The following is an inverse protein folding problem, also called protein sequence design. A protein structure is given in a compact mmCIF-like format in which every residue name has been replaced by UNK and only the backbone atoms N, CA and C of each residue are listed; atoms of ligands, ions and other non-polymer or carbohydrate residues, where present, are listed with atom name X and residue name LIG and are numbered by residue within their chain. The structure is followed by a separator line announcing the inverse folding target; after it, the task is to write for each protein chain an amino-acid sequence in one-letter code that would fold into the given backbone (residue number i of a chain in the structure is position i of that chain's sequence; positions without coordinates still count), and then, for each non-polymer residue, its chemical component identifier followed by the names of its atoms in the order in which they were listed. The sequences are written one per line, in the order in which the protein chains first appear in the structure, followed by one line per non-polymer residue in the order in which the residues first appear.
data_IF_650231709931
#
_entry.id   IF_650231709931
#
_cell.length_a   1.000
_cell.length_b   1.000
_cell.length_c   1.000
_cell.angle_alpha   90.00
_cell.angle_beta   90.00
_cell.angle_gamma   90.00
#
_symmetry.space_group_name_H-M   'P 1'
#
loop_
_entity.id
_entity.type
_entity.pdbx_description
1 polymer ?
#
# COMPACT_ATOMS: atom_id res chain seq x y z
N UNK A 1 -0.65 29.14 10.34
CA UNK A 1 -0.41 28.84 8.49
C UNK A 1 -1.84 29.28 8.08
N UNK A 2 -2.18 30.42 7.05
CA UNK A 2 -3.15 30.14 6.54
C UNK A 2 -3.21 28.74 5.64
N UNK A 3 -4.66 28.58 5.04
CA UNK A 3 -4.87 27.18 4.22
C UNK A 3 -4.64 27.52 3.51
N UNK A 4 -4.77 28.74 2.55
CA UNK A 4 -4.75 29.20 1.43
C UNK A 4 -2.98 29.39 1.11
N UNK A 5 -2.56 29.48 2.05
CA UNK A 5 -0.48 28.94 2.07
C UNK A 5 -0.16 27.55 2.06
N UNK A 6 -1.03 26.42 3.04
CA UNK A 6 -1.07 25.40 3.02
C UNK A 6 -1.24 25.03 1.42
N UNK A 7 -2.53 25.30 0.79
CA UNK A 7 -2.84 24.83 -0.26
C UNK A 7 -1.66 25.19 -1.58
N UNK A 8 -1.25 26.37 -1.88
CA UNK A 8 -0.24 27.31 -2.63
C UNK A 8 0.77 26.15 -2.45
N UNK A 9 1.52 26.00 -1.45
CA UNK A 9 2.67 24.93 -0.69
C UNK A 9 2.66 23.58 -1.69
N UNK A 10 1.50 23.06 -1.27
CA UNK A 10 1.37 21.87 -1.41
C UNK A 10 1.69 21.31 -2.94
N UNK A 11 0.62 22.27 -3.64
CA UNK A 11 0.71 22.24 -5.42
C UNK A 11 1.87 22.37 -5.96
N UNK A 12 2.38 23.69 -5.13
CA UNK A 12 3.91 24.16 -5.61
C UNK A 12 4.95 22.88 -5.42
N UNK A 13 4.61 22.02 -4.75
CA UNK A 13 5.32 20.90 -4.29
C UNK A 13 4.98 19.80 -5.31
N UNK A 14 3.18 19.06 -5.12
CA UNK A 14 3.63 18.35 -6.14
C UNK A 14 3.31 18.64 -7.74
N UNK A 15 3.54 20.00 -8.23
CA UNK A 15 3.54 20.13 -9.53
C UNK A 15 5.29 19.87 -9.55
N UNK A 16 6.11 19.91 -8.72
CA UNK A 16 7.17 20.48 -8.92
C UNK A 16 8.07 21.63 -9.19
N UNK A 17 7.29 22.72 -9.07
CA UNK A 17 7.67 24.09 -8.89
C UNK A 17 8.48 24.24 -7.71
N UNK A 18 8.44 23.42 -6.26
CA UNK A 18 9.56 23.54 -5.40
C UNK A 18 9.52 21.92 -4.98
N UNK A 19 11.01 21.71 -4.31
CA UNK A 19 11.32 20.49 -3.96
C UNK A 19 11.09 20.81 -2.28
N UNK A 20 10.64 21.64 -2.04
CA UNK A 20 10.60 21.43 -0.36
C UNK A 20 9.03 21.59 0.02
N UNK A 21 8.92 19.60 0.46
CA UNK A 21 7.24 19.57 1.29
C UNK A 21 7.00 20.03 1.98
N UNK A 22 5.85 20.68 2.49
CA UNK A 22 5.42 21.12 3.61
C UNK A 22 5.43 20.39 4.40
N UNK A 23 5.90 21.02 6.14
CA UNK A 23 6.11 19.47 7.39
C UNK A 23 4.27 19.51 7.24
N UNK A 24 3.51 20.05 6.84
CA UNK A 24 1.83 19.64 7.90
C UNK A 24 1.44 18.65 6.23
N UNK A 25 2.23 18.45 5.12
CA UNK A 25 1.56 17.81 4.26
C UNK A 25 1.70 16.28 4.50
N UNK A 26 1.59 15.62 4.83
CA UNK A 26 1.52 14.42 5.87
C UNK A 26 0.36 13.35 4.63
N UNK A 27 0.11 12.09 4.91
CA UNK A 27 -0.45 11.14 4.55
C UNK A 27 -2.19 11.56 4.22
N UNK A 28 -2.84 12.12 5.07
CA UNK A 28 -3.79 12.42 5.72
C UNK A 28 -4.18 13.81 4.89
N UNK A 29 -3.20 14.83 5.31
CA UNK A 29 -2.96 15.89 5.05
C UNK A 29 -3.09 16.01 2.57
N UNK A 30 -2.56 14.79 2.04
CA UNK A 30 -2.30 14.70 1.00
C UNK A 30 -4.05 14.56 0.31
N UNK A 31 -4.84 13.87 1.14
CA UNK A 31 -6.07 14.07 0.37
C UNK A 31 -6.83 15.06 0.26
N UNK A 32 -6.76 16.12 0.92
CA UNK A 32 -7.43 17.84 0.82
C UNK A 32 -6.87 18.24 -0.78
N UNK A 33 -5.83 18.10 -0.71
CA UNK A 33 -5.09 18.88 -2.34
C UNK A 33 -5.61 17.97 -3.40
N UNK A 34 -5.50 16.66 -2.77
CA UNK A 34 -6.03 15.73 -4.00
C UNK A 34 -7.44 15.82 -4.16
N UNK A 35 -8.24 15.81 -3.60
CA UNK A 35 -10.15 16.23 -3.31
C UNK A 35 -10.27 17.40 -4.45
N UNK A 36 -9.35 18.15 -3.99
CA UNK A 36 -9.75 19.62 -4.89
C UNK A 36 -9.59 19.54 -6.14
N UNK A 37 -8.87 19.13 -7.15
CA UNK A 37 -8.33 19.02 -7.86
C UNK A 37 -8.65 17.53 -9.00
N UNK A 38 -9.40 16.65 -8.30
CA UNK A 38 -10.00 15.59 -9.12
C UNK A 38 -10.77 16.12 -10.18
N UNK A 39 -11.62 16.77 -9.87
CA UNK A 39 -12.75 17.46 -10.69
C UNK A 39 -12.16 17.77 -12.31
N UNK A 40 -10.92 18.31 -12.18
CA UNK A 40 -10.12 19.41 -13.07
C UNK A 40 -9.16 18.37 -13.99
N UNK A 41 -8.74 17.32 -12.86
CA UNK A 41 -8.04 16.92 -13.52
C UNK A 41 -8.27 15.66 -14.64
N UNK A 42 -9.90 14.97 -14.44
CA UNK A 42 -10.70 14.02 -15.14
C UNK A 42 -11.00 14.97 -16.20
N UNK A 43 -11.57 16.45 -16.73
CA UNK A 43 -11.61 17.46 -17.29
C UNK A 43 -10.93 17.77 -18.41
N UNK A 44 -10.07 17.25 -19.58
CA UNK A 44 -8.94 18.18 -20.14
C UNK A 44 -9.44 19.50 -20.40
N UNK A 45 -9.99 20.32 -20.20
CA UNK A 45 -10.41 21.61 -20.94
C UNK A 45 -10.84 22.53 -19.25
N UNK A 46 -10.62 21.25 -18.48
CA UNK A 46 -10.95 22.31 -17.16
C UNK A 46 -9.55 22.94 -16.59
N UNK A 47 -9.72 24.23 -15.92
CA UNK A 47 -9.16 25.05 -15.29
C UNK A 47 -9.78 25.92 -13.94
N UNK A 48 -8.92 26.09 -12.60
CA UNK A 48 -9.42 26.52 -11.81
C UNK A 48 -8.46 27.38 -11.27
N UNK A 49 -9.14 28.62 -10.79
CA UNK A 49 -8.68 29.43 -10.22
C UNK A 49 -9.20 29.64 -8.49
N UNK A 50 -8.15 29.72 -7.40
CA UNK A 50 -8.58 29.94 -6.22
C UNK A 50 -7.88 31.52 -6.24
N UNK A 51 -9.04 32.11 -5.66
CA UNK A 51 -8.90 33.72 -4.87
C UNK A 51 -8.93 33.40 -3.15
N UNK A 52 -8.28 34.58 -2.70
CA UNK A 52 -8.78 34.87 -1.33
C UNK A 52 -8.81 36.72 -1.42
N UNK A 53 -9.55 36.56 -0.39
CA UNK A 53 -9.53 38.27 0.17
C UNK A 53 -8.01 39.33 -0.14
N UNK A 54 -7.29 38.30 -0.06
CA UNK A 54 -5.71 39.28 -0.12
C UNK A 54 -4.74 38.50 -1.22
N UNK A 55 -5.46 38.00 -2.39
CA UNK A 55 -5.09 37.76 -3.77
C UNK A 55 -4.81 36.62 -4.01
N UNK A 56 -5.03 36.01 -5.44
CA UNK A 56 -4.57 34.84 -6.21
C UNK A 56 -3.79 33.70 -5.50
N UNK A 57 -4.51 32.28 -4.79
CA UNK A 57 -3.89 31.76 -4.27
C UNK A 57 -3.49 30.81 -5.50
N UNK A 58 -3.76 29.85 -5.92
CA UNK A 58 -3.47 29.28 -7.04
C UNK A 58 -4.41 28.74 -8.55
N UNK A 59 -3.47 29.18 -9.82
CA UNK A 59 -4.19 28.85 -10.90
C UNK A 59 -3.83 27.43 -11.13
N UNK A 60 -4.46 26.20 -11.50
CA UNK A 60 -4.25 25.25 -11.77
C UNK A 60 -4.74 24.92 -13.03
N UNK A 61 -4.05 24.34 -13.75
CA UNK A 61 -4.82 23.47 -15.62
C UNK A 61 -4.99 22.18 -15.34
N UNK A 62 -5.60 21.28 -15.82
CA UNK A 62 -6.23 20.05 -16.13
C UNK A 62 -4.90 19.55 -16.21
N UNK A 63 -3.46 19.79 -16.40
CA UNK A 63 -2.53 18.71 -16.97
C UNK A 63 -1.86 18.93 -15.66
N UNK A 64 -1.77 20.11 -14.94
CA UNK A 64 -1.01 20.15 -13.74
C UNK A 64 -2.16 19.63 -12.55
N UNK A 65 -3.30 19.56 -12.62
CA UNK A 65 -4.10 18.83 -11.83
C UNK A 65 -4.14 17.29 -11.90
N UNK A 66 -4.11 17.07 -13.08
CA UNK A 66 -3.12 15.20 -13.31
C UNK A 66 -1.70 15.07 -12.87
N UNK A 67 -0.59 15.72 -13.24
CA UNK A 67 0.30 16.13 -12.17
C UNK A 67 0.57 15.73 -10.61
N UNK A 68 -0.33 16.73 -10.10
CA UNK A 68 -0.84 16.77 -8.97
C UNK A 68 -1.33 15.03 -8.29
N UNK A 69 -1.88 14.84 -8.84
CA UNK A 69 -2.96 13.26 -8.68
C UNK A 69 -1.69 11.99 -8.43
N UNK A 70 -0.75 12.44 -9.52
CA UNK A 70 0.04 11.40 -9.74
C UNK A 70 1.02 11.63 -8.63
N UNK A 71 1.47 12.60 -8.26
CA UNK A 71 2.16 12.84 -7.17
C UNK A 71 1.54 12.18 -6.21
N UNK A 72 1.11 12.46 -5.68
CA UNK A 72 0.28 12.21 -4.67
C UNK A 72 -0.21 10.74 -4.53
N UNK A 73 -0.42 9.93 -5.58
CA UNK A 73 -0.38 8.39 -5.59
C UNK A 73 0.59 8.08 -5.10
N UNK A 74 2.13 8.24 -6.21
CA UNK A 74 3.58 7.97 -5.41
C UNK A 74 3.84 8.29 -4.35
N UNK A 75 3.12 9.59 -3.59
CA UNK A 75 3.41 9.75 -1.98
C UNK A 75 3.08 8.85 -1.28
N UNK A 76 1.35 8.52 -1.52
CA UNK A 76 0.86 7.84 -0.69
C UNK A 76 1.62 6.16 -0.82
N UNK A 77 1.99 5.32 -1.47
CA UNK A 77 3.09 4.28 -2.44
C UNK A 77 4.15 4.37 -1.55
N UNK A 78 4.51 5.34 -1.43
CA UNK A 78 5.74 5.56 -0.97
C UNK A 78 5.92 5.82 1.19
N UNK A 79 4.92 6.13 1.24
CA UNK A 79 4.27 6.22 2.60
C UNK A 79 3.91 4.87 3.07
N UNK A 80 3.41 3.85 2.26
CA UNK A 80 2.85 2.40 2.21
C UNK A 80 4.05 1.71 3.17
N UNK A 81 4.28 1.68 4.48
CA UNK A 81 5.28 1.00 4.91
C UNK A 81 5.34 -0.04 4.81
N UNK A 82 5.52 -1.28 4.14
CA UNK A 82 6.10 -2.40 4.13
C UNK A 82 6.05 -2.63 5.72
N UNK A 83 5.75 -3.33 6.60
CA UNK A 83 5.80 -4.06 7.77
C UNK A 83 6.62 -5.54 8.15
N UNK A 84 7.15 -5.83 8.26
CA UNK A 84 7.43 -7.67 8.70
C UNK A 84 7.07 -7.87 10.24
N UNK A 85 6.34 -8.73 10.51
CA UNK A 85 6.30 -8.83 11.79
C UNK A 85 6.43 -9.74 11.85
N UNK A 86 7.17 -10.48 13.21
CA UNK A 86 7.62 -12.16 13.66
C UNK A 86 6.51 -12.42 14.22
N UNK A 87 5.84 -13.72 13.74
CA UNK A 87 4.63 -14.49 15.01
C UNK A 87 5.72 -15.90 15.23
N UNK A 88 5.74 -16.14 16.32
CA UNK A 88 6.26 -17.12 17.07
C UNK A 88 4.64 -18.24 17.08
N UNK A 89 5.24 -19.57 17.27
CA UNK A 89 4.61 -20.46 17.65
C UNK A 89 3.00 -20.41 17.42
N UNK A 90 2.41 -19.66 15.54
CA UNK A 90 1.31 -20.08 15.61
C UNK A 90 0.68 -21.34 14.94
N UNK A 91 -0.66 -21.60 14.80
CA UNK A 91 -0.87 -22.67 14.59
C UNK A 91 -0.91 -22.13 12.76
N UNK A 92 -0.83 -22.91 11.68
CA UNK A 92 -0.63 -22.91 9.84
C UNK A 92 -1.57 -24.16 9.80
N UNK A 93 -2.63 -24.44 9.16
CA UNK A 93 -3.66 -25.34 8.06
C UNK A 93 -3.42 -24.86 6.71
N UNK A 94 -3.14 -26.23 6.22
CA UNK A 94 -3.11 -25.57 4.47
C UNK A 94 -4.59 -25.24 3.98
N UNK A 95 -4.60 -23.88 2.94
CA UNK A 95 -6.01 -24.46 2.29
C UNK A 95 -5.70 -24.65 0.94
N UNK A 96 -4.60 -24.53 0.19
CA UNK A 96 -4.15 -25.26 -0.80
C UNK A 96 -2.54 -25.17 -0.98
N UNK A 97 -2.13 -26.30 -1.71
CA UNK A 97 -0.89 -26.84 -1.50
C UNK A 97 -0.80 -27.49 -3.31
N UNK A 98 0.57 -26.94 -3.86
CA UNK A 98 1.27 -27.65 -5.05
C UNK A 98 1.94 -28.48 -4.44
N UNK A 99 1.89 -29.89 -5.50
CA UNK A 99 2.57 -30.96 -5.48
C UNK A 99 4.06 -30.46 -6.64
N UNK A 100 4.76 -29.72 -5.89
CA UNK A 100 6.52 -29.53 -6.77
C UNK A 100 7.05 -28.81 -5.95
N UNK A 101 8.25 -29.38 -5.78
CA UNK A 101 9.48 -28.78 -5.06
C UNK A 101 9.62 -27.79 -5.30
N UNK A 102 9.71 -27.20 -6.29
CA UNK A 102 10.66 -25.67 -6.66
C UNK A 102 8.97 -24.74 -7.22
N UNK A 103 8.13 -24.42 -6.60
CA UNK A 103 7.02 -23.84 -6.72
C UNK A 103 6.92 -22.76 -5.62
N UNK A 104 7.47 -21.58 -5.75
CA UNK A 104 7.34 -20.29 -5.47
C UNK A 104 6.27 -19.78 -4.65
N UNK A 105 4.97 -20.21 -5.78
CA UNK A 105 3.65 -19.50 -6.21
C UNK A 105 2.27 -20.33 -6.33
N UNK A 106 1.47 -20.10 -4.91
CA UNK A 106 0.53 -21.53 -5.28
C UNK A 106 0.21 -22.06 -3.98
N UNK A 107 1.03 -21.96 -3.11
CA UNK A 107 0.79 -22.27 -1.72
C UNK A 107 -0.14 -21.21 -0.77
N UNK A 108 -1.34 -21.58 -0.32
CA UNK A 108 -2.13 -20.94 0.46
C UNK A 108 -2.04 -21.32 2.08
N UNK A 109 -1.81 -21.01 3.03
CA UNK A 109 -2.09 -21.24 4.63
C UNK A 109 -3.57 -20.28 5.45
N UNK A 110 -3.96 -20.75 6.31
CA UNK A 110 -4.58 -19.71 7.13
C UNK A 110 -3.75 -19.99 8.37
N UNK A 111 -4.25 -18.81 9.01
CA UNK A 111 -3.07 -18.70 10.42
C UNK A 111 -4.36 -17.43 10.81
N UNK A 112 -5.23 -18.59 11.37
CA UNK A 112 -6.52 -17.62 12.09
C UNK A 112 -6.59 -16.48 13.05
N UNK A 113 -5.04 -16.53 13.44
CA UNK A 113 -4.41 -15.28 14.98
C UNK A 113 -4.06 -14.35 13.98
N UNK A 114 -3.79 -14.28 12.68
CA UNK A 114 -3.42 -13.51 11.44
C UNK A 114 -4.13 -13.05 10.39
N UNK A 115 -4.69 -13.69 9.68
CA UNK A 115 -6.46 -13.49 8.81
C UNK A 115 -7.11 -14.80 9.09
N UNK A 116 -8.26 -14.41 8.80
CA UNK A 116 -9.46 -15.33 8.68
C UNK A 116 -9.57 -15.92 7.81
N UNK A 117 -8.85 -15.36 6.68
CA UNK A 117 -8.42 -16.34 4.95
C UNK A 117 -7.51 -16.37 4.66
N UNK A 118 -7.78 -17.50 3.23
CA UNK A 118 -5.99 -18.20 3.14
C UNK A 118 -5.46 -17.07 2.40
N UNK A 119 -3.89 -16.80 3.06
CA UNK A 119 -2.88 -15.84 2.85
C UNK A 119 -1.94 -17.10 1.87
N UNK A 120 -1.03 -16.37 0.76
CA UNK A 120 0.57 -16.37 0.64
C UNK A 120 0.84 -17.66 1.66
N UNK A 121 1.66 -18.70 1.05
CA UNK A 121 2.87 -18.92 2.50
C UNK A 121 3.93 -19.75 1.18
N UNK A 122 5.43 -18.71 2.38
CA UNK A 122 6.37 -19.19 1.23
C UNK A 122 7.40 -19.87 2.36
N UNK A 123 7.59 -21.53 2.31
CA UNK A 123 8.41 -22.22 2.89
C UNK A 123 9.95 -21.49 2.93
N UNK A 124 10.30 -21.15 3.92
CA UNK A 124 12.00 -20.37 4.15
C UNK A 124 13.17 -21.50 3.14
N UNK A 125 13.01 -22.93 3.21
CA UNK A 125 13.76 -23.83 2.81
C UNK A 125 13.04 -24.71 1.69
N UNK A 126 13.61 -25.74 0.61
CA UNK A 126 13.02 -26.51 0.24
C UNK A 126 12.71 -28.04 0.73
N UNK A 127 13.38 -28.14 1.87
CA UNK A 127 13.42 -28.80 3.18
C UNK A 127 12.08 -29.15 3.39
N UNK A 128 11.38 -27.97 4.22
CA UNK A 128 11.00 -27.66 5.09
C UNK A 128 9.55 -28.32 4.11
N UNK A 129 9.06 -27.75 3.19
CA UNK A 129 8.27 -28.04 2.27
C UNK A 129 7.89 -29.26 1.78
N UNK A 130 9.15 -30.31 1.63
CA UNK A 130 9.32 -31.72 1.53
C UNK A 130 8.45 -32.25 2.88
N UNK A 131 9.21 -31.73 3.99
CA UNK A 131 8.60 -32.43 5.30
C UNK A 131 7.09 -32.26 5.68
N UNK A 132 6.76 -31.34 5.42
CA UNK A 132 5.16 -30.58 5.73
C UNK A 132 4.25 -30.73 4.47
N UNK A 133 4.73 -30.74 3.50
CA UNK A 133 3.64 -30.94 2.01
C UNK A 133 3.99 -32.28 1.45
N UNK A 134 5.18 -32.64 0.82
CA UNK A 134 5.41 -33.39 -0.14
C UNK A 134 5.48 -34.84 0.68
N UNK A 135 6.24 -34.90 1.72
CA UNK A 135 6.17 -36.29 2.37
C UNK A 135 4.91 -36.51 3.34
N UNK A 136 3.80 -36.11 3.33
CA UNK A 136 2.72 -36.28 4.01
C UNK A 136 1.70 -37.01 2.55
N UNK A 137 1.27 -38.08 3.44
CA UNK A 137 -0.04 -38.68 2.82
C UNK A 137 -0.98 -37.48 2.71
N UNK A 138 -1.14 -36.96 3.51
CA UNK A 138 -2.14 -36.17 3.07
C UNK A 138 -1.99 -34.68 4.26
N UNK A 139 -1.43 -33.20 3.63
CA UNK A 139 -1.12 -32.11 4.19
C UNK A 139 -2.90 -31.83 4.81
N UNK A 140 -3.48 -31.32 4.78
CA UNK A 140 -4.93 -31.03 4.84
C UNK A 140 -5.37 -31.53 5.66
N UNK A 141 -5.02 -32.79 6.87
CA UNK A 141 -5.52 -33.29 7.89
C UNK A 141 -4.64 -33.06 8.76
N UNK A 142 -3.69 -32.26 8.57
CA UNK A 142 -2.54 -32.09 9.98
C UNK A 142 -2.77 -30.40 9.85
N UNK A 143 -2.47 -29.65 11.12
CA UNK A 143 -2.08 -28.50 11.87
C UNK A 143 -0.75 -28.21 11.85
N UNK A 144 0.21 -27.48 11.74
CA UNK A 144 1.65 -26.97 12.29
C UNK A 144 1.69 -25.49 13.12
N UNK A 145 2.39 -25.79 14.13
CA UNK A 145 2.71 -25.11 14.85
C UNK A 145 4.01 -24.27 14.52
N UNK A 146 4.25 -23.28 14.06
CA UNK A 146 5.55 -22.41 13.31
C UNK A 146 5.30 -21.00 13.93
N UNK A 147 6.63 -20.98 13.56
CA UNK A 147 7.37 -19.39 13.59
C UNK A 147 7.09 -18.74 12.00
N UNK A 148 6.56 -17.66 11.75
CA UNK A 148 6.22 -16.85 10.70
C UNK A 148 6.25 -15.48 10.12
N UNK A 149 7.33 -14.97 9.45
CA UNK A 149 7.54 -13.72 9.12
C UNK A 149 6.07 -13.14 8.55
N UNK A 150 5.18 -12.63 8.53
CA UNK A 150 4.21 -11.41 7.84
C UNK A 150 4.98 -10.25 7.49
N UNK A 151 4.75 -10.11 6.45
CA UNK A 151 4.67 -8.91 5.34
C UNK A 151 3.70 -8.12 5.13
N UNK A 152 3.36 -7.32 5.64
CA UNK A 152 1.73 -6.62 5.54
C UNK A 152 2.16 -5.09 4.52
N UNK A 153 0.97 -5.18 3.62
CA UNK A 153 0.88 -3.96 2.96
C UNK A 153 -0.21 -3.28 3.71
N UNK A 154 -0.46 -2.23 4.45
CA UNK A 154 -1.73 -1.34 4.61
C UNK A 154 -2.14 -2.64 6.02
N UNK A 155 -1.58 -3.13 6.95
CA UNK A 155 -1.87 -3.73 8.14
C UNK A 155 -2.52 -4.85 7.27
N UNK A 156 -2.88 -5.32 5.69
CA UNK A 156 -3.48 -6.98 5.15
C UNK A 156 -2.03 -7.42 5.00
N UNK A 157 -2.23 -8.69 5.58
CA UNK A 157 -0.64 -9.71 4.80
C UNK A 157 -1.00 -9.75 3.58
N UNK A 158 0.34 -9.37 2.75
CA UNK A 158 0.57 -9.35 1.33
C UNK A 158 1.08 -10.23 0.60
N UNK A 159 1.80 -11.19 1.73
CA UNK A 159 2.70 -12.36 1.88
C UNK A 159 3.36 -13.11 2.83
#
# INVERSE_FOLDING_TARGET
MSFSTFLKKSYAFLTGKSDSRPAELDAQALKTPSSIVEPIAKDNGSQSNIGTVNGNVYFITSQEANQAQNAVARLLRDETTTSTRLHHQVLLYWYQVKNAKNSATGDRGIIESIADYPVKVICAHDSLKIEMILDRKNPFKSAYIVDVGVETLNGKPAV
#
